data_IF_473812658573
#
_entry.id   IF_473812658573
#
_cell.length_a   1.000
_cell.length_b   1.000
_cell.length_c   1.000
_cell.angle_alpha   90.00
_cell.angle_beta   90.00
_cell.angle_gamma   90.00
#
_symmetry.space_group_name_H-M   'P 1'
#
loop_
_entity.id
_entity.type
_entity.pdbx_description
1 polymer ?
#
# COMPACT_ATOMS: atom_id res chain seq x y z
N UNK A 1 43.78 -37.73 7.40
CA UNK A 1 43.56 -36.54 6.63
C UNK A 1 41.60 -36.26 6.25
N UNK A 2 41.19 -36.89 6.94
CA UNK A 2 39.64 -36.46 7.08
C UNK A 2 39.38 -35.44 7.99
N UNK A 3 40.19 -35.74 9.59
CA UNK A 3 39.58 -35.10 10.94
C UNK A 3 40.08 -33.87 10.68
N UNK A 4 41.26 -33.57 9.94
CA UNK A 4 41.65 -32.04 9.95
C UNK A 4 41.21 -31.36 9.01
N UNK A 5 40.46 -31.50 8.02
CA UNK A 5 39.55 -30.91 7.13
C UNK A 5 37.94 -30.59 8.02
N UNK A 6 37.69 -31.01 8.76
CA UNK A 6 36.50 -30.77 9.55
C UNK A 6 36.42 -29.42 10.21
N UNK A 7 37.39 -28.79 10.95
CA UNK A 7 37.17 -27.22 11.15
C UNK A 7 36.82 -26.53 10.51
N UNK A 8 37.69 -27.03 9.08
CA UNK A 8 37.40 -25.68 7.97
C UNK A 8 36.03 -26.17 7.20
N UNK A 9 35.49 -27.11 7.11
CA UNK A 9 34.18 -27.44 6.67
C UNK A 9 33.01 -26.25 7.26
N UNK A 10 33.31 -26.85 8.81
CA UNK A 10 32.36 -26.32 9.82
C UNK A 10 32.41 -24.76 9.47
N UNK A 11 33.60 -24.12 9.81
CA UNK A 11 33.85 -22.58 9.64
C UNK A 11 33.02 -22.04 7.85
N UNK A 12 33.24 -22.67 7.43
CA UNK A 12 32.91 -22.69 5.74
C UNK A 12 31.39 -22.69 5.48
N UNK A 13 30.82 -23.92 6.71
CA UNK A 13 29.14 -23.58 6.89
C UNK A 13 28.65 -22.11 7.41
N UNK A 14 29.27 -22.42 8.27
CA UNK A 14 28.97 -20.80 8.92
C UNK A 14 28.67 -19.50 8.79
N UNK A 15 30.32 -19.30 7.70
CA UNK A 15 30.11 -18.57 7.04
C UNK A 15 29.21 -18.42 5.72
N UNK A 16 28.42 -19.59 4.86
CA UNK A 16 27.58 -19.81 3.87
C UNK A 16 26.71 -19.35 4.63
N UNK A 17 25.95 -19.83 5.98
CA UNK A 17 24.34 -19.32 6.80
C UNK A 17 24.45 -17.90 7.18
N UNK A 18 25.65 -17.44 7.31
CA UNK A 18 25.63 -16.09 7.59
C UNK A 18 24.89 -14.95 6.65
N UNK A 19 23.90 -14.19 6.94
CA UNK A 19 22.55 -13.63 6.07
C UNK A 19 21.72 -13.49 5.03
N UNK A 20 21.48 -14.73 5.67
CA UNK A 20 19.60 -14.63 5.55
C UNK A 20 18.83 -13.90 5.92
N UNK A 21 18.88 -12.42 5.99
CA UNK A 21 18.42 -10.98 6.11
C UNK A 21 17.06 -10.90 4.68
N UNK A 22 16.11 -11.78 5.40
CA UNK A 22 14.62 -11.57 4.82
C UNK A 22 14.22 -9.89 4.96
N UNK A 23 14.51 -9.35 4.20
CA UNK A 23 14.10 -7.72 4.11
C UNK A 23 12.56 -7.42 4.97
N UNK A 24 12.32 -7.12 6.39
CA UNK A 24 11.31 -7.28 6.62
C UNK A 24 10.04 -6.16 6.40
N UNK A 25 9.12 -6.83 5.63
CA UNK A 25 8.61 -5.26 5.29
C UNK A 25 8.01 -4.41 6.12
N UNK A 26 8.33 -3.28 5.84
CA UNK A 26 8.06 -1.85 7.10
C UNK A 26 6.52 -2.07 7.48
N UNK A 27 5.76 -2.72 6.63
CA UNK A 27 4.40 -2.58 7.19
C UNK A 27 3.62 -3.65 7.66
N UNK A 28 4.41 -4.81 8.16
CA UNK A 28 4.42 -6.14 8.30
C UNK A 28 3.43 -5.58 9.85
N UNK A 29 4.05 -4.68 10.75
CA UNK A 29 3.82 -4.16 11.76
C UNK A 29 2.74 -4.20 12.27
N UNK A 30 1.91 -3.75 10.92
CA UNK A 30 0.34 -2.93 10.52
C UNK A 30 -0.62 -4.41 10.14
N UNK A 31 -0.07 -5.00 9.60
CA UNK A 31 -1.11 -6.41 9.17
C UNK A 31 -0.10 -7.88 8.64
N UNK A 32 -0.33 -8.65 9.26
CA UNK A 32 0.69 -9.82 8.98
C UNK A 32 0.61 -10.21 7.25
N UNK A 33 -0.54 -9.45 6.31
CA UNK A 33 -0.47 -10.26 4.98
C UNK A 33 -0.91 -8.14 4.44
N UNK A 34 -0.18 -7.42 4.57
CA UNK A 34 -0.17 -6.03 4.36
C UNK A 34 -0.14 -6.27 2.71
N UNK A 35 -0.98 -5.84 1.86
CA UNK A 35 -0.95 -5.52 0.64
C UNK A 35 0.59 -4.96 -0.24
N UNK A 36 1.29 -3.84 0.74
CA UNK A 36 2.66 -3.56 -0.11
C UNK A 36 3.64 -5.09 0.47
N UNK A 37 3.45 -5.88 0.99
CA UNK A 37 4.10 -6.62 1.19
C UNK A 37 4.07 -8.05 0.35
N UNK A 38 2.37 -8.00 -0.30
CA UNK A 38 2.58 -9.34 -0.82
C UNK A 38 2.99 -8.88 -1.79
N UNK A 39 3.47 -10.37 -2.45
CA UNK A 39 4.23 -10.48 -3.90
C UNK A 39 3.19 -10.02 -4.98
N UNK A 40 3.75 -9.64 -6.22
CA UNK A 40 3.05 -9.41 -7.40
C UNK A 40 2.32 -10.98 -8.08
N UNK A 41 0.72 -10.52 -7.99
CA UNK A 41 0.68 -11.91 -8.84
C UNK A 41 0.97 -12.67 -10.08
N UNK A 42 1.23 -13.27 -9.93
CA UNK A 42 2.25 -14.08 -11.70
C UNK A 42 1.04 -14.18 -11.99
N UNK A 43 -0.65 -14.82 -12.17
CA UNK A 43 -1.75 -15.05 -13.06
C UNK A 43 -2.18 -13.62 -13.55
N UNK A 44 -1.17 -12.47 -13.36
CA UNK A 44 -1.46 -10.94 -13.87
C UNK A 44 -0.67 -10.89 -15.05
N UNK A 45 -0.85 -10.48 -16.49
CA UNK A 45 -0.17 -9.85 -17.35
C UNK A 45 0.01 -8.63 -17.24
N UNK A 46 0.11 -7.60 -16.58
CA UNK A 46 0.15 -6.50 -16.34
C UNK A 46 0.50 -5.64 -17.59
N UNK A 47 -0.06 -4.76 -18.77
CA UNK A 47 0.09 -4.33 -19.40
C UNK A 47 0.51 -2.65 -19.02
N UNK A 48 -0.32 -2.19 -18.14
CA UNK A 48 -0.20 -0.70 -17.73
C UNK A 48 -0.78 -0.76 -15.94
N UNK A 49 0.35 0.24 -15.77
CA UNK A 49 -0.14 0.51 -14.26
C UNK A 49 0.01 1.92 -14.10
N UNK A 50 -1.08 2.14 -12.82
CA UNK A 50 -1.18 3.49 -12.35
C UNK A 50 -1.52 4.00 -13.66
N UNK A 51 -2.09 5.72 -12.86
CA UNK A 51 -3.15 6.56 -13.57
C UNK A 51 -2.64 7.60 -14.12
N UNK A 52 -2.76 8.17 -15.63
CA UNK A 52 -2.10 9.37 -16.12
C UNK A 52 -2.59 10.76 -15.21
N UNK A 53 -1.60 11.75 -15.16
CA UNK A 53 -1.92 13.31 -14.25
C UNK A 53 -2.75 13.29 -14.52
N UNK A 54 -3.43 13.63 -15.90
CA UNK A 54 -4.52 14.21 -16.05
C UNK A 54 -6.34 13.56 -15.61
N UNK A 55 -5.94 12.25 -15.16
CA UNK A 55 -6.83 11.41 -14.72
C UNK A 55 -7.12 11.19 -13.25
N UNK A 56 -5.70 11.40 -12.65
CA UNK A 56 -5.48 11.97 -11.42
C UNK A 56 -6.53 12.89 -10.66
N UNK A 57 -5.64 14.09 -11.58
CA UNK A 57 -6.07 15.65 -11.40
C UNK A 57 -8.51 15.66 -11.52
N UNK A 58 -8.81 14.81 -12.26
CA UNK A 58 -10.19 14.54 -12.75
C UNK A 58 -10.45 13.69 -11.38
N UNK A 59 -9.95 12.50 -11.30
CA UNK A 59 -10.57 11.83 -10.03
C UNK A 59 -10.63 12.72 -8.69
N UNK A 60 -9.42 13.75 -8.17
CA UNK A 60 -9.68 14.46 -7.26
C UNK A 60 -10.63 15.50 -7.09
N UNK A 61 -10.86 16.10 -8.33
CA UNK A 61 -11.74 16.70 -8.67
C UNK A 61 -13.33 16.78 -8.38
N UNK A 62 -13.55 15.03 -8.95
CA UNK A 62 -14.64 14.70 -9.16
C UNK A 62 -15.25 14.50 -7.29
N UNK A 63 -14.14 14.21 -6.83
CA UNK A 63 -14.41 13.74 -5.56
C UNK A 63 -14.81 14.81 -4.64
N UNK A 64 -13.78 15.52 -4.70
CA UNK A 64 -13.83 16.83 -3.77
C UNK A 64 -15.36 17.50 -3.84
N UNK A 65 -15.63 17.78 -5.54
CA UNK A 65 -16.61 18.25 -5.68
C UNK A 65 -18.06 17.25 -4.81
N UNK A 66 -17.76 16.21 -4.97
CA UNK A 66 -18.98 15.69 -4.21
C UNK A 66 -19.01 15.31 -2.79
N UNK A 67 -17.73 15.73 -2.34
CA UNK A 67 -17.34 15.96 -0.70
C UNK A 67 -17.98 17.13 -0.37
N UNK A 68 -17.45 18.47 -0.75
CA UNK A 68 -17.60 19.74 -0.56
C UNK A 68 -19.80 20.18 -0.71
N UNK A 69 -20.34 19.09 -1.80
CA UNK A 69 -21.66 19.41 -2.18
C UNK A 69 -22.11 18.04 -0.60
N UNK A 70 -21.74 17.24 -0.37
CA UNK A 70 -22.18 16.64 1.24
C UNK A 70 -21.83 17.42 2.71
N UNK A 71 -20.52 18.31 2.55
CA UNK A 71 -20.19 19.24 3.33
C UNK A 71 -21.47 19.88 3.50
N UNK A 72 -22.04 20.75 2.83
CA UNK A 72 -22.80 21.62 2.44
C UNK A 72 -24.09 21.23 3.13
N UNK A 73 -24.53 19.78 3.09
CA UNK A 73 -26.30 19.61 3.16
C UNK A 73 -26.87 19.36 2.63
N UNK A 74 -26.08 19.25 1.04
CA UNK A 74 -27.06 19.17 -0.48
C UNK A 74 -27.26 17.89 -0.86
N UNK A 75 -26.59 17.09 -0.19
CA UNK A 75 -26.95 15.58 -0.64
C UNK A 75 -28.12 14.95 -0.11
N UNK A 76 -29.63 15.14 -0.68
CA UNK A 76 -30.68 14.87 -0.49
C UNK A 76 -31.50 13.38 -0.80
N UNK A 77 -30.21 12.32 -0.99
CA UNK A 77 -30.75 11.11 -1.43
C UNK A 77 -30.68 10.22 -0.18
N UNK A 78 -30.29 10.81 1.07
CA UNK A 78 -30.35 10.24 1.68
C UNK A 78 -31.67 9.08 2.48
N UNK A 79 -32.27 8.29 3.31
CA UNK A 79 -32.98 7.92 3.86
C UNK A 79 -33.78 9.07 5.08
N UNK A 80 -34.94 9.21 4.97
CA UNK A 80 -34.73 10.45 5.99
C UNK A 80 -35.04 12.05 5.87
N UNK A 81 -34.34 12.11 4.35
CA UNK A 81 -34.01 14.03 3.93
C UNK A 81 -32.46 13.98 3.67
N UNK A 82 -31.89 15.14 3.90
CA UNK A 82 -30.88 15.44 3.30
C UNK A 82 -29.45 14.88 4.40
N UNK A 83 -28.38 14.72 3.81
CA UNK A 83 -27.18 14.47 4.64
C UNK A 83 -26.49 15.32 5.53
N UNK A 84 -26.43 15.41 6.81
CA UNK A 84 -25.56 17.13 7.71
C UNK A 84 -24.99 17.45 6.98
N UNK A 85 -24.59 18.78 6.98
CA UNK A 85 -23.54 19.17 6.72
C UNK A 85 -22.21 18.69 7.84
N UNK A 86 -21.25 19.18 7.15
CA UNK A 86 -19.82 18.76 8.17
C UNK A 86 -18.97 19.96 7.88
N UNK A 87 -18.74 19.83 9.77
CA UNK A 87 -17.74 20.85 10.16
C UNK A 87 -16.26 21.18 9.88
N UNK A 88 -15.68 20.07 9.03
CA UNK A 88 -14.54 19.68 8.73
C UNK A 88 -13.65 18.80 7.23
N UNK A 89 -14.91 19.12 6.66
CA UNK A 89 -14.71 18.12 5.13
C UNK A 89 -13.65 18.64 4.57
N UNK A 90 -12.38 18.82 4.62
CA UNK A 90 -11.41 19.18 3.62
C UNK A 90 -10.93 18.70 2.69
N UNK A 91 -10.58 19.37 1.63
CA UNK A 91 -10.15 18.67 0.14
C UNK A 91 -9.49 17.44 0.38
N UNK A 92 -9.68 17.20 -0.78
CA UNK A 92 -8.57 15.74 -0.80
C UNK A 92 -7.39 16.67 -2.05
N UNK A 93 -6.28 15.80 -1.75
CA UNK A 93 -5.21 16.57 -2.48
C UNK A 93 -3.83 15.23 -2.85
N UNK A 94 -3.40 14.98 -4.11
CA UNK A 94 -2.33 13.98 -4.22
C UNK A 94 -0.76 14.59 -3.26
N UNK A 95 -0.51 13.76 -2.42
CA UNK A 95 0.81 14.24 -1.74
C UNK A 95 1.49 13.04 -2.80
N UNK A 96 2.68 13.44 -3.64
CA UNK A 96 3.38 12.64 -3.89
C UNK A 96 3.04 12.43 -5.65
#
# INVERSE_FOLDING_TARGET
MFITMLPLIIVASFLLLGWASAEDCPYDRLSTQHTFCRKPNLSCNIHHSGVKKRHIEEILKVHNLYRSGVAQGKESRAIGGSLPKASNMMQMVRYF
#
